data_IF_259357969664
#
_entry.id   IF_259357969664
#
_cell.length_a   1.000
_cell.length_b   1.000
_cell.length_c   1.000
_cell.angle_alpha   90.00
_cell.angle_beta   90.00
_cell.angle_gamma   90.00
#
_symmetry.space_group_name_H-M   'P 1'
#
loop_
_entity.id
_entity.type
_entity.pdbx_description
1 polymer ?
#
# COMPACT_ATOMS: atom_id res chain seq x y z
N UNK A 1 -9.53 20.50 -15.25
CA UNK A 1 -9.50 19.60 -16.67
C UNK A 1 -9.89 18.01 -16.29
N UNK A 2 -10.66 17.51 -17.04
CA UNK A 2 -11.11 15.92 -16.56
C UNK A 2 -9.90 15.33 -17.13
N UNK A 3 -9.66 13.92 -16.75
CA UNK A 3 -8.96 12.99 -17.55
C UNK A 3 -9.35 11.98 -17.95
N UNK A 4 -9.38 12.17 -19.47
CA UNK A 4 -10.13 10.97 -20.90
C UNK A 4 -10.61 9.36 -19.63
N UNK A 5 -11.80 9.38 -19.89
CA UNK A 5 -12.28 7.78 -19.42
C UNK A 5 -11.03 6.84 -19.80
N UNK A 6 -11.19 5.59 -19.14
CA UNK A 6 -10.19 4.49 -19.33
C UNK A 6 -11.12 3.35 -18.69
N UNK A 7 -11.00 2.40 -19.07
CA UNK A 7 -11.18 0.86 -18.78
C UNK A 7 -10.37 0.60 -17.12
N UNK A 8 -9.34 0.64 -17.24
CA UNK A 8 -8.78 0.47 -16.55
C UNK A 8 -8.71 1.61 -15.02
N UNK A 9 -9.72 2.85 -15.19
CA UNK A 9 -10.37 3.85 -14.30
C UNK A 9 -10.89 3.61 -12.81
N UNK A 10 -10.21 3.84 -11.97
CA UNK A 10 -11.40 3.87 -10.76
C UNK A 10 -11.76 4.87 -10.84
N UNK A 11 -13.56 4.74 -11.31
CA UNK A 11 -14.65 5.60 -11.27
C UNK A 11 -15.25 6.27 -9.70
N UNK A 12 -15.12 5.05 -8.85
CA UNK A 12 -16.40 4.68 -7.63
C UNK A 12 -15.39 5.22 -6.23
N UNK A 13 -14.24 5.66 -6.30
CA UNK A 13 -13.01 5.54 -5.12
C UNK A 13 -11.96 6.09 -5.30
N UNK A 14 -10.90 6.82 -4.72
CA UNK A 14 -9.93 7.77 -4.80
C UNK A 14 -8.90 7.03 -4.76
N UNK A 15 -8.87 6.22 -5.92
CA UNK A 15 -7.67 4.71 -5.48
C UNK A 15 -6.76 5.10 -7.04
N UNK A 16 -5.23 4.53 -6.69
CA UNK A 16 -4.20 4.92 -8.22
C UNK A 16 -3.86 3.30 -7.89
N UNK A 17 -3.41 3.52 -9.06
CA UNK A 17 -2.30 1.77 -9.07
C UNK A 17 -0.76 2.59 -9.77
N UNK A 18 -0.20 2.28 -9.38
CA UNK A 18 1.17 2.44 -9.86
C UNK A 18 1.20 1.37 -11.06
N UNK A 19 2.24 2.04 -12.12
CA UNK A 19 2.08 1.18 -13.73
C UNK A 19 2.91 0.17 -14.04
N UNK A 20 4.78 0.30 -13.06
CA UNK A 20 5.42 -1.05 -12.64
C UNK A 20 5.07 -1.75 -12.15
N UNK A 21 5.20 -2.96 -12.52
CA UNK A 21 5.00 -4.41 -11.76
C UNK A 21 5.99 -4.34 -10.32
N UNK A 22 5.64 -4.79 -9.42
CA UNK A 22 6.55 -5.37 -8.56
C UNK A 22 6.76 -6.86 -8.70
N UNK A 23 7.74 -7.38 -8.60
CA UNK A 23 8.61 -8.56 -8.93
C UNK A 23 9.67 -9.02 -8.21
N UNK A 24 9.14 -10.39 -7.81
CA UNK A 24 10.74 -11.00 -6.86
C UNK A 24 10.71 -10.82 -5.54
N UNK A 25 11.62 -10.62 -5.32
CA UNK A 25 12.31 -9.54 -3.78
C UNK A 25 12.19 -8.02 -4.04
N UNK A 26 11.18 -7.50 -3.47
CA UNK A 26 11.37 -5.84 -4.04
C UNK A 26 11.10 -5.10 -2.56
N UNK A 27 11.72 -3.81 -2.28
CA UNK A 27 10.84 -2.48 -1.77
C UNK A 27 10.83 -1.79 -2.15
N UNK A 28 10.05 -0.84 -1.57
CA UNK A 28 9.71 0.51 -1.68
C UNK A 28 9.07 1.35 -0.64
N UNK A 29 9.08 2.64 -0.58
CA UNK A 29 8.67 3.32 0.48
C UNK A 29 7.90 4.59 0.06
N UNK A 30 7.07 4.76 0.87
CA UNK A 30 6.18 5.95 0.26
C UNK A 30 5.72 6.71 1.96
N UNK A 31 5.59 8.26 1.84
CA UNK A 31 5.35 9.36 2.68
C UNK A 31 3.99 10.00 2.42
N UNK A 32 3.24 9.98 3.24
CA UNK A 32 1.78 10.58 3.60
C UNK A 32 1.45 12.02 4.36
N UNK A 33 1.15 12.90 3.62
CA UNK A 33 1.10 14.47 4.31
C UNK A 33 0.04 14.07 5.33
N UNK A 34 -1.08 12.75 5.99
CA UNK A 34 -1.64 12.62 6.91
C UNK A 34 -2.43 11.07 6.53
N UNK A 35 -3.57 10.92 6.33
CA UNK A 35 -4.50 9.74 6.62
C UNK A 35 -4.05 9.51 4.82
N UNK A 36 -3.62 7.90 4.88
CA UNK A 36 -3.80 7.00 3.78
C UNK A 36 -3.97 5.35 3.94
N UNK A 37 -4.13 4.96 2.88
CA UNK A 37 -4.03 3.49 2.59
C UNK A 37 -2.87 3.29 1.93
N UNK A 38 -1.81 2.40 2.29
CA UNK A 38 -0.79 1.89 1.00
C UNK A 38 -1.43 0.10 0.99
N UNK A 39 -1.77 -0.13 -0.47
CA UNK A 39 -2.07 -1.07 -0.89
C UNK A 39 -1.09 -1.90 -1.61
N UNK A 40 -1.47 -3.19 -1.79
CA UNK A 40 -1.06 -3.91 -2.96
C UNK A 40 -1.94 -4.55 -3.48
N UNK A 41 -1.63 -4.78 -4.96
CA UNK A 41 -2.86 -4.77 -5.44
C UNK A 41 -2.43 -5.88 -6.97
N UNK A 42 -3.72 -6.59 -7.40
CA UNK A 42 -3.65 -6.92 -9.06
C UNK A 42 -4.06 -6.30 -9.81
N UNK A 43 -3.96 -5.85 -10.86
CA UNK A 43 -4.24 -5.24 -11.78
C UNK A 43 -5.85 -5.44 -12.42
N UNK A 44 -6.11 -6.40 -11.92
CA UNK A 44 -7.38 -7.43 -12.58
C UNK A 44 -8.01 -6.13 -11.23
N UNK A 45 -7.85 -5.42 -10.21
CA UNK A 45 -8.83 -4.99 -9.41
C UNK A 45 -9.11 -3.80 -10.01
N UNK A 46 -8.50 -3.35 -10.99
CA UNK A 46 -8.64 -1.65 -11.77
C UNK A 46 -11.09 -1.87 -12.72
N UNK A 47 -11.23 -0.70 -12.47
CA UNK A 47 -12.07 -0.75 -13.71
C UNK A 47 -13.29 0.43 -12.71
N UNK A 48 -14.69 0.10 -13.77
CA UNK A 48 -15.69 1.37 -13.29
C UNK A 48 -16.20 0.56 -12.02
N UNK A 49 -16.16 -0.74 -11.92
CA UNK A 49 -17.27 -1.89 -10.84
C UNK A 49 -15.98 -2.02 -9.73
N UNK A 50 -14.97 -1.51 -10.10
CA UNK A 50 -14.13 -1.71 -8.73
C UNK A 50 -14.14 -1.67 -7.35
N UNK A 51 -14.26 -2.43 -6.36
CA UNK A 51 -14.58 -2.03 -5.08
C UNK A 51 -13.24 -1.10 -4.11
N UNK A 52 -12.99 -0.92 -3.32
CA UNK A 52 -12.54 -0.39 -2.35
C UNK A 52 -11.09 -1.51 -1.95
N UNK A 53 -10.08 -1.40 -2.79
CA UNK A 53 -8.74 -1.73 -1.65
C UNK A 53 -9.03 -2.45 -0.47
N UNK A 54 -8.69 -3.70 -0.61
CA UNK A 54 -8.82 -4.19 1.04
C UNK A 54 -10.35 -5.20 1.18
N UNK A 55 -11.21 -4.51 0.36
CA UNK A 55 -12.64 -5.00 0.68
C UNK A 55 -12.83 -6.23 -0.85
N UNK A 56 -11.72 -6.67 -0.91
CA UNK A 56 -11.60 -8.26 -1.99
C UNK A 56 -10.37 -9.22 -1.97
N UNK A 57 -10.31 -10.33 -2.37
CA UNK A 57 -9.60 -11.10 -2.31
C UNK A 57 -8.24 -10.85 -3.19
N UNK A 58 -8.16 -9.65 -3.61
CA UNK A 58 -7.09 -9.74 -4.88
C UNK A 58 -6.11 -8.28 -4.68
N UNK A 59 -6.13 -7.65 -3.29
CA UNK A 59 -5.82 -6.31 -2.56
C UNK A 59 -5.07 -6.26 -1.22
N UNK A 60 -4.39 -6.20 -0.62
CA UNK A 60 -3.94 -6.20 0.49
C UNK A 60 -3.27 -4.90 1.24
N UNK A 61 -3.81 -4.17 2.78
CA UNK A 61 -3.96 -2.89 2.79
C UNK A 61 -3.31 -2.68 3.90
N UNK A 62 -2.72 -1.66 4.17
CA UNK A 62 -2.08 -1.01 5.44
C UNK A 62 -2.39 0.17 5.41
N UNK A 63 -3.23 1.06 6.54
CA UNK A 63 -3.56 2.05 6.09
C UNK A 63 -3.20 3.00 7.58
N UNK A 64 -2.75 4.40 7.62
CA UNK A 64 -2.46 5.01 8.91
C UNK A 64 -3.68 6.48 9.02
N UNK A 65 -4.41 6.68 9.94
CA UNK A 65 -5.11 7.48 10.39
C UNK A 65 -4.59 8.00 11.23
N UNK A 66 -3.66 8.32 11.74
CA UNK A 66 -3.32 9.24 12.96
C UNK A 66 -3.75 8.74 14.07
N UNK A 67 -4.39 7.94 14.69
CA UNK A 67 -4.72 7.90 15.86
C UNK A 67 -5.11 5.55 15.54
N UNK A 68 -4.98 5.20 14.41
CA UNK A 68 -5.27 3.89 14.43
C UNK A 68 -4.45 3.30 13.00
N UNK A 69 -4.18 2.38 13.42
CA UNK A 69 -3.55 1.60 11.60
C UNK A 69 -5.05 0.68 11.62
N UNK A 70 -4.93 0.61 10.23
CA UNK A 70 -6.35 -0.48 9.85
C UNK A 70 -5.43 -1.49 8.40
N UNK A 71 -5.01 -2.64 9.14
CA UNK A 71 -4.62 -3.84 8.14
C UNK A 71 -6.28 -4.48 7.60
N UNK A 72 -6.28 -4.33 6.04
CA UNK A 72 -7.76 -4.97 5.77
C UNK A 72 -7.08 -5.53 4.32
N UNK A 73 -7.80 -7.13 4.28
CA UNK A 73 -7.70 -7.78 3.00
C UNK A 73 -8.70 -8.76 3.26
N UNK A 74 -9.78 -8.88 2.31
CA UNK A 74 -11.13 -10.15 1.11
C UNK A 74 -12.07 -9.14 2.96
N UNK A 75 -12.52 -7.40 2.91
CA UNK A 75 -13.36 -7.33 3.48
C UNK A 75 -13.23 -7.52 5.25
N UNK A 76 -12.03 -8.12 5.57
CA UNK A 76 -11.87 -8.19 6.74
C UNK A 76 -10.73 -7.27 7.88
N UNK A 77 -10.99 -6.29 8.05
CA UNK A 77 -10.38 -5.16 9.07
C UNK A 77 -9.75 -5.54 10.58
N UNK A 78 -8.61 -5.39 10.58
CA UNK A 78 -8.12 -5.25 11.81
C UNK A 78 -7.46 -4.09 12.46
N UNK A 79 -7.91 -3.57 13.28
CA UNK A 79 -7.06 -2.29 13.79
C UNK A 79 -5.96 -2.59 15.35
N UNK A 80 -4.99 -1.55 14.85
CA UNK A 80 -3.85 -1.54 16.03
C UNK A 80 -3.71 -0.02 16.43
N UNK A 81 -3.31 -0.04 17.20
CA UNK A 81 -2.55 1.30 18.04
C UNK A 81 -1.50 1.68 17.25
N UNK A 82 -1.27 2.66 16.44
CA UNK A 82 0.08 3.01 15.72
C UNK A 82 1.13 3.32 16.96
N UNK A 83 3.02 2.59 16.45
CA UNK A 83 3.43 3.38 17.12
C UNK A 83 3.87 4.41 17.15
N UNK A 84 4.46 4.99 18.46
CA UNK A 84 4.87 6.12 18.74
C UNK A 84 6.01 6.52 17.69
N UNK A 85 6.68 8.00 17.49
CA UNK A 85 5.60 9.01 16.95
C UNK A 85 4.44 8.75 15.58
N UNK A 86 3.94 9.22 15.65
CA UNK A 86 2.83 9.23 14.21
C UNK A 86 3.16 8.71 12.95
N UNK A 87 2.79 8.01 12.42
CA UNK A 87 3.93 7.07 11.60
C UNK A 87 2.90 8.13 9.77
N UNK A 88 3.94 8.63 9.77
CA UNK A 88 3.54 9.37 8.17
C UNK A 88 4.54 8.70 7.16
N UNK A 89 5.31 7.35 7.14
CA UNK A 89 6.36 6.95 6.30
C UNK A 89 5.66 5.19 6.96
N UNK A 90 5.73 4.88 5.40
CA UNK A 90 5.88 3.21 5.29
C UNK A 90 6.47 2.79 4.38
N UNK A 91 7.68 1.55 4.75
CA UNK A 91 8.34 0.38 4.15
C UNK A 91 7.29 -0.59 3.70
N UNK A 92 7.38 -0.76 2.52
CA UNK A 92 6.75 -2.73 2.36
C UNK A 92 7.76 -2.96 1.27
N UNK A 93 7.87 -4.38 1.97
CA UNK A 93 8.93 -5.66 1.43
C UNK A 93 7.93 -6.97 0.67
N UNK A 94 8.18 -6.65 -0.34
CA UNK A 94 7.35 -8.54 -1.19
C UNK A 94 8.73 -9.16 -1.70
N UNK A 95 8.42 -10.41 -1.00
CA UNK A 95 8.66 -11.67 -1.75
C UNK A 95 7.60 -12.50 -2.18
N UNK A 96 7.70 -12.21 -3.38
CA UNK A 96 6.54 -12.51 -4.39
C UNK A 96 6.70 -14.39 -4.51
N UNK A 97 8.07 -14.71 -4.32
CA UNK A 97 7.87 -16.12 -4.54
C UNK A 97 7.66 -17.01 -3.06
N UNK A 98 7.88 -16.14 -1.78
CA UNK A 98 7.75 -16.76 -0.35
C UNK A 98 6.64 -16.25 -0.38
N UNK A 99 5.36 -15.37 -1.01
CA UNK A 99 4.05 -15.20 -0.67
C UNK A 99 4.16 -14.17 0.32
N UNK A 100 5.28 -13.57 0.81
CA UNK A 100 5.37 -12.95 1.94
C UNK A 100 4.76 -10.94 1.51
N UNK A 101 3.94 -10.57 2.02
CA UNK A 101 4.12 -9.04 2.12
C UNK A 101 3.93 -8.34 3.29
N UNK A 102 5.37 -7.97 3.91
CA UNK A 102 5.24 -7.04 5.17
C UNK A 102 5.59 -5.67 4.96
N UNK A 103 4.65 -4.90 5.98
CA UNK A 103 4.83 -3.51 6.27
C UNK A 103 5.20 -3.26 7.03
N UNK A 104 6.16 -2.12 6.83
CA UNK A 104 7.36 -1.44 7.76
C UNK A 104 6.98 -0.10 8.72
N UNK A 105 7.83 0.55 9.47
CA UNK A 105 8.08 1.94 9.52
C UNK A 105 9.23 1.67 10.55
N UNK A 106 9.76 3.17 10.28
CA UNK A 106 10.92 3.62 10.88
C UNK A 106 10.56 4.47 11.75
N UNK A 107 11.51 4.05 12.79
CA UNK A 107 11.54 4.46 14.41
C UNK A 107 12.21 5.39 14.42
N UNK A 108 12.05 6.50 15.51
CA UNK A 108 13.31 7.61 15.35
C UNK A 108 15.05 7.15 16.01
N UNK A 109 15.01 5.81 16.12
CA UNK A 109 16.21 5.62 15.88
C UNK A 109 16.72 4.84 14.61
N UNK A 110 15.83 5.31 13.14
CA UNK A 110 16.44 4.81 12.27
C UNK A 110 16.23 3.38 11.96
N UNK A 111 15.66 2.72 13.04
CA UNK A 111 15.26 0.94 13.14
C UNK A 111 13.95 0.79 12.11
N UNK A 112 13.97 -0.55 11.56
CA UNK A 112 12.53 -0.72 11.16
C UNK A 112 11.62 -1.37 11.59
N UNK A 113 10.48 -1.11 12.26
CA UNK A 113 9.84 -1.46 13.20
C UNK A 113 8.49 -2.50 12.20
N UNK A 114 8.35 -3.60 12.32
CA UNK A 114 7.61 -4.41 11.33
C UNK A 114 6.14 -4.11 12.42
N UNK A 115 5.15 -3.63 11.40
CA UNK A 115 3.69 -3.80 11.62
C UNK A 115 3.04 -4.98 10.97
N UNK A 116 3.11 -5.73 9.98
CA UNK A 116 2.44 -6.44 9.74
C UNK A 116 2.83 -7.49 8.64
N UNK A 117 2.49 -8.73 8.74
CA UNK A 117 2.89 -9.65 7.23
C UNK A 117 1.48 -10.32 7.27
N UNK A 118 1.45 -10.19 5.79
CA UNK A 118 0.41 -11.19 5.08
C UNK A 118 0.99 -12.68 4.34
N UNK A 119 0.73 -13.50 4.53
CA UNK A 119 1.26 -14.77 4.12
C UNK A 119 0.32 -15.46 3.23
N UNK A 120 0.21 -14.77 1.72
CA UNK A 120 -0.19 -15.68 0.87
C UNK A 120 0.25 -16.07 -0.38
N UNK A 121 -0.73 -17.00 -1.09
CA UNK A 121 -0.10 -16.92 -2.79
C UNK A 121 -0.57 -16.66 -3.36
N UNK A 122 0.83 -15.23 -4.31
CA UNK A 122 -0.08 -15.06 -4.93
C UNK A 122 -0.13 -15.32 -6.38
N UNK A 123 -1.16 -15.20 -7.60
CA UNK A 123 -1.89 -15.42 -8.60
C UNK A 123 -1.88 -15.05 -9.81
N UNK A 124 -1.45 -13.20 -9.61
CA UNK A 124 -1.22 -12.14 -10.65
C UNK A 124 -0.47 -11.40 -10.37
N UNK A 125 0.49 -10.66 -11.17
CA UNK A 125 0.78 -10.18 -11.47
C UNK A 125 0.71 -8.65 -10.25
N UNK A 126 1.70 -8.43 -9.52
CA UNK A 126 1.58 -7.45 -8.24
C UNK A 126 1.78 -5.86 -8.74
N UNK A 127 0.57 -4.84 -8.15
CA UNK A 127 1.55 -3.44 -8.26
C UNK A 127 1.21 -2.56 -7.14
N UNK A 128 1.74 -2.05 -6.86
CA UNK A 128 1.86 -1.17 -5.66
C UNK A 128 0.30 -0.11 -5.91
N UNK A 129 -0.55 0.31 -4.81
CA UNK A 129 -1.62 1.13 -4.89
C UNK A 129 -1.67 2.17 -3.78
N UNK A 130 -2.65 3.09 -4.16
CA UNK A 130 -2.93 4.41 -2.80
C UNK A 130 -4.20 4.59 -3.29
N UNK A 131 -4.54 4.86 -1.53
CA UNK A 131 -5.59 5.25 -1.67
C UNK A 131 -5.44 6.83 -1.12
N UNK A 132 -5.81 7.73 -2.03
CA UNK A 132 -5.98 9.36 -1.23
C UNK A 132 -7.19 9.95 -0.91
N UNK A 133 -7.29 10.15 0.28
CA UNK A 133 -8.19 10.95 0.86
C UNK A 133 -7.98 12.49 0.28
N UNK A 134 -7.86 13.26 1.70
CA UNK A 134 -7.78 14.96 1.62
C UNK A 134 -5.91 15.14 1.60
N UNK A 135 -5.69 14.10 1.49
CA UNK A 135 -3.86 14.18 1.39
C UNK A 135 -3.15 13.63 0.59
N UNK A 136 -1.76 13.91 0.14
CA UNK A 136 -0.71 14.09 -0.78
C UNK A 136 -0.28 12.50 0.42
N UNK A 137 0.43 11.82 -1.34
CA UNK A 137 0.92 10.53 -1.01
C UNK A 137 2.66 10.54 -2.18
N UNK A 138 3.77 10.79 -1.47
CA UNK A 138 5.14 10.68 -2.74
C UNK A 138 5.37 9.42 -2.22
N UNK A 139 6.19 8.92 -3.20
CA UNK A 139 6.97 7.54 -3.20
C UNK A 139 8.21 8.14 -2.96
N UNK A 140 8.85 7.32 -1.94
CA UNK A 140 10.16 7.80 -1.46
C UNK A 140 11.44 7.24 -2.16
N UNK A 141 12.27 8.52 -3.24
CA UNK A 141 13.13 8.07 -3.81
C UNK A 141 14.42 7.11 -2.94
N UNK A 142 14.79 5.72 -3.83
CA UNK A 142 16.13 5.07 -3.10
C UNK A 142 17.17 6.59 -3.12
N UNK A 143 17.24 6.42 -2.00
CA UNK A 143 18.70 6.97 -1.81
C UNK A 143 19.96 5.72 -1.98
N UNK A 144 20.52 5.97 -3.25
CA UNK A 144 21.74 4.85 -3.57
C UNK A 144 22.88 5.26 -2.40
N UNK A 145 23.41 5.20 -1.59
CA UNK A 145 24.72 5.23 -0.81
C UNK A 145 25.42 4.56 -1.81
N UNK A 146 26.00 5.41 -2.39
CA UNK A 146 27.35 5.59 -2.90
C UNK A 146 28.72 5.28 -1.76
N UNK A 147 29.15 4.06 -2.04
CA UNK A 147 29.79 3.12 -1.46
C UNK A 147 31.00 4.21 -1.44
#
# INVERSE_FOLDING_TARGET
MSYPDHPERFDRYQQVLCKERLSGRCYWEAEWSGEGDMAVAYKSTTGKDSGLFGNNKKSWVLGCFGHKLIVRHDKMPRHFPPPSPPLNKLTVYLDEAAGILSFYTISDTNTLRHLHTFNTTFTEPLYAGFVLYNHSVSLCDVKQQDE
#
